data_IF_575515839041
#
_entry.id   IF_575515839041
#
_cell.length_a   1.000
_cell.length_b   1.000
_cell.length_c   1.000
_cell.angle_alpha   90.00
_cell.angle_beta   90.00
_cell.angle_gamma   90.00
#
_symmetry.space_group_name_H-M   'P 1'
#
loop_
_entity.id
_entity.type
_entity.pdbx_description
1 polymer ?
#
# COMPACT_ATOMS: atom_id res chain seq x y z
N UNK A 1 11.75 2.11 -5.73
CA UNK A 1 11.17 2.38 -4.44
C UNK A 1 11.04 3.79 -4.49
N UNK A 2 10.47 4.44 -5.04
CA UNK A 2 10.24 6.20 -5.22
C UNK A 2 8.65 6.34 -4.93
N UNK A 3 7.33 5.80 -5.30
CA UNK A 3 6.08 5.77 -4.55
C UNK A 3 5.59 5.94 -3.13
N UNK A 4 6.56 5.03 -2.59
CA UNK A 4 6.12 4.91 -0.77
C UNK A 4 7.02 6.25 -0.16
N UNK A 5 8.31 7.11 -1.22
CA UNK A 5 8.65 8.28 -0.61
C UNK A 5 7.54 9.10 -0.53
N UNK A 6 6.87 9.45 -1.95
CA UNK A 6 6.14 10.06 -2.05
C UNK A 6 4.76 10.53 -1.02
N UNK A 7 4.45 9.05 -0.61
CA UNK A 7 3.61 8.91 0.40
C UNK A 7 4.06 9.20 2.10
N UNK A 8 5.30 8.77 2.24
CA UNK A 8 5.87 9.40 3.50
C UNK A 8 6.52 10.59 3.26
N UNK A 9 6.35 11.83 2.22
CA UNK A 9 6.42 13.14 2.57
C UNK A 9 5.06 13.60 3.05
N UNK A 10 4.05 12.81 2.44
CA UNK A 10 2.70 14.15 2.36
C UNK A 10 1.85 13.30 3.26
N UNK A 11 2.24 12.50 4.12
CA UNK A 11 1.31 11.64 4.90
C UNK A 11 2.29 12.15 6.62
N UNK A 12 1.25 12.33 7.69
CA UNK A 12 1.44 12.94 9.00
C UNK A 12 2.47 11.57 9.43
N UNK A 13 1.78 9.90 9.27
CA UNK A 13 2.51 9.05 9.98
C UNK A 13 2.91 7.96 9.12
N UNK A 14 4.09 7.01 9.18
CA UNK A 14 3.70 5.84 8.30
C UNK A 14 2.97 5.52 7.84
N UNK A 15 2.14 4.93 9.01
CA UNK A 15 1.12 4.11 9.02
C UNK A 15 -0.14 4.78 8.38
N UNK A 16 -0.36 5.91 7.93
CA UNK A 16 -1.21 6.38 7.05
C UNK A 16 -0.39 6.51 5.60
N UNK A 17 1.08 6.58 5.52
CA UNK A 17 1.40 6.62 4.41
C UNK A 17 0.96 5.38 3.70
N UNK A 18 1.53 4.00 4.42
CA UNK A 18 1.29 2.54 4.14
C UNK A 18 -0.09 2.44 3.61
N UNK A 19 -1.12 3.09 4.55
CA UNK A 19 -2.62 2.74 4.19
C UNK A 19 -2.47 3.60 2.35
N UNK A 20 -2.62 4.62 2.32
CA UNK A 20 -2.64 5.30 1.24
C UNK A 20 -2.01 5.10 0.05
N UNK A 21 -0.66 4.59 0.36
CA UNK A 21 -0.40 3.53 -0.89
C UNK A 21 -0.91 2.45 -0.98
N UNK A 22 -1.70 1.61 -0.07
CA UNK A 22 -2.41 0.55 -0.03
C UNK A 22 -3.93 0.30 -1.21
N UNK A 23 -4.16 1.28 -0.56
CA UNK A 23 -5.22 2.32 -1.32
C UNK A 23 -5.27 2.74 -2.79
N UNK A 24 -4.27 3.45 -3.20
CA UNK A 24 -3.64 3.51 -4.05
C UNK A 24 -3.32 2.52 -5.33
N UNK A 25 -2.93 1.40 -4.78
CA UNK A 25 -2.68 0.19 -5.51
C UNK A 25 -3.79 -0.53 -5.60
N UNK A 26 -4.94 -0.45 -4.58
CA UNK A 26 -5.85 -1.27 -4.89
C UNK A 26 -6.88 -0.17 -5.36
N UNK A 27 -7.09 0.78 -5.73
CA UNK A 27 -8.01 2.09 -6.57
C UNK A 27 -7.22 1.80 -8.64
N UNK A 28 -6.42 1.08 -8.40
CA UNK A 28 -5.17 1.42 -9.68
C UNK A 28 -5.82 -0.61 -10.46
N UNK A 29 -5.71 -1.02 -9.51
CA UNK A 29 -5.81 -2.45 -9.72
C UNK A 29 -7.74 -2.52 -9.83
N UNK A 30 -8.79 -2.35 -9.51
CA UNK A 30 -10.20 -2.15 -9.58
C UNK A 30 -10.05 -1.57 -11.05
N UNK A 31 -9.53 -0.32 -11.01
CA UNK A 31 -9.53 0.32 -12.63
C UNK A 31 -9.11 -0.44 -13.86
N UNK A 32 -8.43 -1.50 -13.65
CA UNK A 32 -8.01 -2.64 -14.80
C UNK A 32 -9.07 -3.53 -14.81
N UNK A 33 -10.31 -3.55 -13.84
CA UNK A 33 -11.04 -4.97 -14.01
C UNK A 33 -11.01 -6.00 -12.99
N UNK A 34 -10.20 -5.56 -11.85
CA UNK A 34 -9.78 -6.24 -10.82
C UNK A 34 -10.83 -6.12 -9.74
N UNK A 35 -10.53 -6.99 -8.97
CA UNK A 35 -11.46 -7.28 -7.59
C UNK A 35 -11.11 -6.54 -6.45
N UNK A 36 -11.83 -6.06 -5.26
CA UNK A 36 -10.95 -5.79 -3.68
C UNK A 36 -10.63 -7.32 -3.39
N UNK A 37 -11.51 -8.11 -3.69
CA UNK A 37 -11.55 -9.78 -3.14
C UNK A 37 -9.52 -10.63 -3.87
N UNK A 38 -9.23 -10.21 -5.24
CA UNK A 38 -8.42 -10.33 -5.59
C UNK A 38 -7.34 -9.82 -5.69
N UNK A 39 -7.11 -8.11 -4.86
CA UNK A 39 -6.18 -7.54 -4.72
C UNK A 39 -5.87 -8.25 -3.38
N UNK A 40 -6.83 -8.41 -2.28
CA UNK A 40 -6.29 -8.75 -1.09
C UNK A 40 -5.81 -10.53 -1.04
N UNK A 41 -6.42 -11.17 -1.54
CA UNK A 41 -5.72 -12.39 -2.37
C UNK A 41 -4.33 -12.40 -2.66
N UNK A 42 -3.96 -11.96 -4.18
CA UNK A 42 -2.87 -11.58 -4.95
C UNK A 42 -1.62 -10.73 -4.67
N UNK A 43 -2.05 -9.80 -3.92
CA UNK A 43 -1.52 -8.31 -4.11
C UNK A 43 -0.69 -8.01 -2.80
N UNK A 44 -2.17 -8.16 -1.80
CA UNK A 44 -1.83 -7.63 -0.33
C UNK A 44 -0.63 -8.67 0.40
N UNK A 45 -0.47 -9.76 0.45
CA UNK A 45 0.57 -10.16 0.85
C UNK A 45 1.92 -9.66 0.53
N UNK A 46 1.89 -9.52 -0.98
CA UNK A 46 3.07 -9.14 -1.28
C UNK A 46 3.34 -7.52 -1.24
N UNK A 47 2.75 -6.81 -1.17
CA UNK A 47 2.82 -5.47 -0.19
C UNK A 47 2.94 -5.36 0.80
N UNK A 48 2.48 -5.75 1.57
CA UNK A 48 2.85 -6.32 3.01
C UNK A 48 4.02 -7.13 3.74
N UNK A 49 4.80 -7.81 2.59
CA UNK A 49 6.10 -8.20 2.89
C UNK A 49 6.94 -7.21 2.30
N UNK A 50 6.56 -6.51 0.99
CA UNK A 50 7.33 -5.37 1.13
C UNK A 50 7.41 -4.30 1.97
N UNK A 51 6.40 -3.59 2.32
CA UNK A 51 6.23 -2.50 3.10
C UNK A 51 5.89 -2.35 4.46
N UNK A 52 5.48 -3.54 4.81
CA UNK A 52 5.04 -4.17 6.69
C UNK A 52 6.27 -3.81 7.51
N UNK A 53 7.20 -4.00 7.37
CA UNK A 53 8.35 -3.17 7.98
C UNK A 53 8.19 -2.06 8.43
N UNK A 54 7.54 -1.16 7.89
CA UNK A 54 7.54 0.43 8.21
C UNK A 54 5.87 0.81 8.88
N UNK A 55 5.39 -0.74 9.55
CA UNK A 55 4.20 -0.57 10.54
C UNK A 55 4.89 -1.06 11.93
N UNK A 56 6.16 -1.59 11.95
CA UNK A 56 7.27 -1.72 13.39
C UNK A 56 7.58 -0.21 13.80
N UNK A 57 7.08 0.15 14.72
CA UNK A 57 7.47 1.33 15.70
C UNK A 57 9.04 0.48 16.48
N UNK A 58 9.60 1.50 16.15
CA UNK A 58 10.74 0.95 17.51
C UNK A 58 10.63 1.79 18.38
#
# INVERSE_FOLDING_TARGET
>A
MELIRTYLESSPTRFQAYLALQCALMRRFEARGGTSEDFCRRLAPAFHRRYGAMLRED
#
